data_IF_466253216164
#
_entry.id   IF_466253216164
#
_cell.length_a   1.000
_cell.length_b   1.000
_cell.length_c   1.000
_cell.angle_alpha   90.00
_cell.angle_beta   90.00
_cell.angle_gamma   90.00
#
_symmetry.space_group_name_H-M   'P 1'
#
loop_
_entity.id
_entity.type
_entity.pdbx_description
1 polymer ?
#
# COMPACT_ATOMS: atom_id res chain seq x y z
N UNK A 1 -5.89 6.49 23.61
CA UNK A 1 -5.39 8.04 23.72
C UNK A 1 -6.77 8.52 23.67
N UNK A 2 -7.52 10.20 23.61
CA UNK A 2 -8.39 10.43 23.38
C UNK A 2 -8.88 10.30 22.10
N UNK A 3 -9.71 10.10 21.86
CA UNK A 3 -10.61 9.58 20.58
C UNK A 3 -10.45 10.94 19.24
N UNK A 4 -10.13 12.51 19.63
CA UNK A 4 -10.40 13.23 18.87
C UNK A 4 -8.74 13.44 18.22
N UNK A 5 -7.71 13.14 19.40
CA UNK A 5 -6.03 12.89 19.72
C UNK A 5 -5.75 11.44 17.83
N UNK A 6 -6.51 10.75 18.57
CA UNK A 6 -5.89 9.73 17.41
C UNK A 6 -6.45 10.03 16.01
N UNK A 7 -7.86 10.46 15.69
CA UNK A 7 -8.34 11.14 14.64
C UNK A 7 -7.00 12.17 13.89
N UNK A 8 -7.06 13.07 14.69
CA UNK A 8 -5.93 13.58 14.10
C UNK A 8 -5.01 13.26 13.73
N UNK A 9 -4.33 12.51 14.51
CA UNK A 9 -3.05 11.76 14.10
C UNK A 9 -2.83 10.52 12.83
N UNK A 10 -4.67 9.76 12.88
CA UNK A 10 -4.89 9.36 11.52
C UNK A 10 -4.65 10.16 10.13
N UNK A 11 -5.05 11.68 10.24
CA UNK A 11 -5.30 12.63 8.92
C UNK A 11 -3.86 12.57 8.56
N UNK A 12 -3.28 13.10 10.03
CA UNK A 12 -1.72 13.37 9.63
C UNK A 12 -0.47 12.33 8.87
N UNK A 13 -1.08 11.15 9.71
CA UNK A 13 -0.38 10.20 8.60
C UNK A 13 -0.72 9.35 7.84
N UNK A 14 -2.05 9.64 7.07
CA UNK A 14 -2.60 9.28 5.62
C UNK A 14 -2.23 10.97 4.85
N UNK A 15 -1.79 11.83 5.36
CA UNK A 15 -1.34 12.98 4.61
C UNK A 15 0.45 12.62 4.70
N UNK A 16 1.10 12.29 5.38
CA UNK A 16 2.33 11.58 5.77
C UNK A 16 2.45 10.44 3.83
N UNK A 17 1.58 9.61 4.09
CA UNK A 17 1.59 8.22 3.67
C UNK A 17 1.22 8.63 2.06
N UNK A 18 0.36 9.67 1.51
CA UNK A 18 0.00 9.86 0.42
C UNK A 18 1.54 11.50 -0.29
N UNK A 19 2.04 11.63 0.87
CA UNK A 19 3.30 12.17 0.21
C UNK A 19 4.32 11.84 0.33
N UNK A 20 4.41 10.31 0.64
CA UNK A 20 5.89 9.44 0.52
C UNK A 20 5.10 8.85 -0.67
N UNK A 21 3.88 8.35 -0.93
CA UNK A 21 3.41 7.49 -2.29
C UNK A 21 3.85 8.52 -3.57
N UNK A 22 3.80 10.11 -3.36
CA UNK A 22 4.59 10.64 -4.56
C UNK A 22 5.92 10.61 -5.08
N UNK A 23 6.70 10.77 -3.53
CA UNK A 23 8.19 10.19 -3.63
C UNK A 23 8.60 9.15 -4.29
N UNK A 24 8.05 7.97 -3.39
CA UNK A 24 8.06 7.05 -4.39
C UNK A 24 7.97 6.52 -5.82
N UNK A 25 6.31 6.46 -6.07
CA UNK A 25 6.35 6.35 -7.05
C UNK A 25 7.03 6.82 -8.09
N UNK A 26 7.35 8.53 -8.23
CA UNK A 26 7.80 9.69 -8.76
C UNK A 26 9.37 8.87 -9.10
N UNK A 27 10.23 8.59 -7.77
CA UNK A 27 11.04 7.90 -7.91
C UNK A 27 11.48 6.46 -9.04
N UNK A 28 10.44 5.84 -8.72
CA UNK A 28 10.52 4.65 -9.56
C UNK A 28 10.20 4.92 -10.68
N UNK A 29 9.27 5.43 -11.41
CA UNK A 29 8.92 5.80 -12.66
C UNK A 29 10.29 6.84 -13.13
N UNK A 30 11.07 7.51 -12.37
CA UNK A 30 12.62 7.81 -12.93
C UNK A 30 13.34 7.27 -13.46
N UNK A 31 13.33 5.82 -12.80
CA UNK A 31 14.21 4.87 -13.13
C UNK A 31 13.94 3.48 -13.64
N UNK A 32 12.53 3.23 -13.92
CA UNK A 32 12.20 2.46 -15.25
C UNK A 32 10.96 3.07 -15.95
N UNK A 33 11.38 2.15 -17.44
CA UNK A 33 10.19 3.06 -18.38
C UNK A 33 8.99 2.60 -18.20
N UNK A 34 8.21 3.52 -19.21
CA UNK A 34 6.65 4.07 -19.06
C UNK A 34 6.10 3.04 -20.11
N UNK A 35 6.51 1.30 -19.45
CA UNK A 35 6.01 0.41 -19.81
C UNK A 35 4.70 -0.21 -18.98
N UNK A 36 5.31 -0.41 -18.15
CA UNK A 36 4.57 -0.46 -16.32
C UNK A 36 3.90 0.51 -15.38
N UNK A 37 3.21 0.59 -14.90
CA UNK A 37 3.15 1.64 -13.59
C UNK A 37 3.89 0.73 -12.34
N UNK A 38 5.00 0.51 -12.39
CA UNK A 38 6.00 0.07 -11.57
C UNK A 38 6.04 0.61 -9.79
N UNK A 39 5.79 2.21 -10.30
CA UNK A 39 5.73 3.23 -9.16
C UNK A 39 4.50 2.73 -8.04
N UNK A 40 2.96 2.44 -9.07
CA UNK A 40 2.16 1.87 -8.48
C UNK A 40 2.24 0.82 -7.69
N UNK A 41 2.98 -0.69 -8.49
CA UNK A 41 2.97 -1.20 -8.08
C UNK A 41 3.49 -1.74 -7.00
N UNK A 42 4.98 -0.85 -6.82
CA UNK A 42 5.97 -1.02 -5.56
C UNK A 42 5.23 -0.55 -4.07
N UNK A 43 4.45 0.76 -4.44
CA UNK A 43 3.75 1.10 -3.15
C UNK A 43 2.83 0.21 -2.53
N UNK A 44 1.85 -0.38 -3.66
CA UNK A 44 1.00 -1.38 -3.06
C UNK A 44 1.00 -2.23 -2.83
N UNK A 45 2.23 -3.05 -2.95
CA UNK A 45 3.05 -4.43 -2.55
C UNK A 45 3.43 -4.35 -1.33
N UNK A 46 4.45 -3.06 -1.15
CA UNK A 46 5.25 -2.62 0.45
C UNK A 46 4.46 -2.43 1.14
N UNK A 47 2.99 -1.35 1.04
CA UNK A 47 2.22 -0.71 1.75
C UNK A 47 1.25 -1.69 2.22
N UNK A 48 1.08 -2.85 1.46
CA UNK A 48 0.36 -4.28 1.50
C UNK A 48 1.06 -5.15 2.90
N UNK A 49 2.48 -4.91 2.34
CA UNK A 49 3.33 -5.72 3.34
C UNK A 49 3.33 -5.25 4.88
N UNK A 50 3.94 -4.10 4.88
CA UNK A 50 3.99 -2.63 5.94
C UNK A 50 2.63 -2.90 6.69
N UNK A 51 1.00 -3.41 5.93
CA UNK A 51 -0.17 -3.58 6.82
C UNK A 51 -0.50 -4.66 7.31
N UNK A 52 0.33 -5.70 6.84
CA UNK A 52 0.45 -7.28 6.69
C UNK A 52 0.91 -7.24 8.39
N UNK A 53 2.33 -6.72 8.44
CA UNK A 53 3.26 -6.72 9.57
C UNK A 53 2.75 -6.13 10.92
N UNK A 54 1.91 -5.14 11.01
CA UNK A 54 1.63 -4.31 11.14
C UNK A 54 -0.01 -4.99 11.87
N UNK A 55 -0.63 -5.63 11.30
CA UNK A 55 -1.60 -6.53 11.70
C UNK A 55 -1.54 -7.35 12.66
N UNK A 56 -0.41 -8.05 12.11
CA UNK A 56 0.28 -9.28 12.69
C UNK A 56 0.67 -9.05 14.24
N UNK A 57 1.12 -8.24 14.19
CA UNK A 57 1.66 -7.28 15.73
C UNK A 57 0.92 -6.90 16.57
N UNK A 58 -0.25 -6.09 16.02
CA UNK A 58 -1.53 -6.24 16.75
C UNK A 58 -2.29 -7.45 17.09
N UNK A 59 -2.27 -8.69 16.68
CA UNK A 59 -2.96 -9.83 17.37
C UNK A 59 -1.96 -10.97 17.81
N UNK A 60 -0.95 -10.61 17.84
CA UNK A 60 0.30 -11.50 18.43
C UNK A 60 1.22 -11.18 19.38
N UNK A 61 1.51 -9.70 19.14
CA UNK A 61 3.17 -8.85 19.90
C UNK A 61 2.48 -7.57 21.06
N UNK A 62 0.95 -8.05 21.02
CA UNK A 62 0.31 -6.54 21.91
C UNK A 62 0.49 -5.04 21.02
N UNK A 63 0.64 -5.05 19.74
CA UNK A 63 0.75 -3.67 19.46
C UNK A 63 -0.67 -2.99 19.71
N UNK A 64 -0.48 -1.73 20.42
CA UNK A 64 -2.20 -1.21 20.52
C UNK A 64 -2.97 -0.48 19.10
N UNK A 65 -4.43 -0.86 19.97
CA UNK A 65 -5.09 -0.35 18.51
C UNK A 65 -5.02 1.16 17.62
N UNK A 66 -5.02 1.75 19.12
CA UNK A 66 -4.75 3.02 18.73
C UNK A 66 -3.67 2.74 17.20
N UNK A 67 -2.58 2.41 17.59
CA UNK A 67 -1.58 2.40 16.17
C UNK A 67 -2.00 1.94 14.99
N UNK A 68 -2.35 0.56 15.43
CA UNK A 68 -3.12 0.15 14.00
C UNK A 68 -3.82 1.20 13.38
N UNK A 69 -4.60 1.38 13.69
CA UNK A 69 -5.48 2.83 13.06
C UNK A 69 -4.55 4.11 12.70
N UNK A 70 -3.56 4.46 13.07
CA UNK A 70 -2.57 5.65 12.83
C UNK A 70 -2.11 4.89 11.93
N UNK A 71 -1.38 4.11 11.99
CA UNK A 71 -0.31 3.39 11.34
C UNK A 71 -0.73 2.84 9.34
N UNK A 72 -1.77 1.74 10.50
CA UNK A 72 -1.99 1.13 9.30
C UNK A 72 -3.68 1.48 8.34
N UNK A 73 -4.67 2.03 9.10
CA UNK A 73 -5.87 3.22 8.41
C UNK A 73 -5.13 3.99 7.89
N UNK A 74 -4.30 5.35 8.93
CA UNK A 74 -3.75 6.23 8.09
C UNK A 74 -2.51 5.99 7.24
N UNK A 75 -1.58 5.81 7.63
CA UNK A 75 -0.11 5.70 6.97
C UNK A 75 -0.37 5.26 5.35
N UNK A 76 -0.57 3.35 6.48
CA UNK A 76 -0.06 2.52 4.74
C UNK A 76 -1.69 2.99 3.92
N UNK A 77 -2.81 3.16 4.43
CA UNK A 77 -3.53 3.98 3.36
C UNK A 77 -3.55 4.72 2.62
N UNK A 78 -2.98 6.26 3.09
CA UNK A 78 -2.46 7.09 2.41
C UNK A 78 -1.24 6.56 1.48
N UNK A 79 -0.27 5.77 2.02
CA UNK A 79 0.50 5.27 1.06
C UNK A 79 0.20 4.25 0.13
N UNK A 80 -0.72 3.48 -0.10
CA UNK A 80 -1.09 2.90 -1.16
C UNK A 80 -2.28 3.23 -1.90
N UNK A 81 -2.82 2.66 -3.16
CA UNK A 81 -3.59 3.12 -3.99
C UNK A 81 -4.35 2.40 -4.78
N UNK A 82 -5.84 2.14 -4.63
CA UNK A 82 -6.41 1.05 -5.60
C UNK A 82 -7.22 1.68 -6.58
N UNK A 83 -7.78 3.03 -6.80
CA UNK A 83 -7.68 3.42 -7.56
C UNK A 83 -7.12 4.23 -8.61
N UNK A 84 -5.99 4.53 -8.37
CA UNK A 84 -4.70 5.01 -9.54
C UNK A 84 -4.13 3.45 -10.06
N UNK A 85 -4.41 2.25 -9.62
CA UNK A 85 -3.93 1.11 -10.07
C UNK A 85 -5.07 0.59 -10.91
N UNK A 86 -6.99 0.88 -10.50
CA UNK A 86 -7.81 0.35 -11.50
C UNK A 86 -7.82 1.33 -13.00
N UNK A 87 -7.21 2.57 -12.57
CA UNK A 87 -7.37 3.68 -13.77
C UNK A 87 -6.08 3.10 -14.89
N UNK A 88 -5.05 3.12 -14.08
CA UNK A 88 -4.00 2.56 -15.18
C UNK A 88 -3.99 1.20 -15.81
N UNK A 89 -4.81 0.05 -15.03
CA UNK A 89 -4.99 -0.78 -15.59
C UNK A 89 -6.58 -0.57 -17.11
N UNK A 90 -7.63 0.10 -16.68
CA UNK A 90 -8.34 0.55 -18.14
C UNK A 90 -7.57 1.47 -18.84
N UNK A 91 -6.26 1.97 -18.61
CA UNK A 91 -5.46 2.45 -19.59
C UNK A 91 -4.57 1.66 -20.63
N UNK A 92 -4.50 0.85 -19.74
CA UNK A 92 -3.04 -0.52 -20.43
C UNK A 92 -3.74 -1.32 -21.51
N UNK A 93 -4.96 -1.10 -21.22
CA UNK A 93 -6.25 -2.34 -21.60
C UNK A 93 -6.51 -1.55 -23.05
N UNK A 94 -6.96 0.04 -23.32
CA UNK A 94 -6.92 0.93 -23.88
C UNK A 94 -6.21 1.09 -25.00
N UNK A 95 -4.50 0.65 -24.46
CA UNK A 95 -3.33 0.88 -25.52
C UNK A 95 -3.56 -0.01 -26.23
N UNK A 96 -4.12 -1.38 -25.92
CA UNK A 96 -3.81 -2.98 -26.83
C UNK A 96 -3.11 -3.72 -25.58
N UNK A 97 -2.63 -3.06 -24.85
CA UNK A 97 -1.41 -3.61 -23.66
C UNK A 97 -1.92 -4.63 -22.78
N UNK A 98 -2.60 -5.83 -23.62
CA UNK A 98 -3.59 -7.03 -22.56
C UNK A 98 -2.86 -7.32 -21.55
N UNK A 99 -1.58 -7.96 -21.93
CA UNK A 99 -0.53 -8.50 -20.83
C UNK A 99 -0.22 -7.37 -19.52
N UNK A 100 0.11 -6.18 -20.05
CA UNK A 100 0.23 -5.22 -18.81
C UNK A 100 -1.09 -4.78 -18.42
N UNK A 101 -1.88 -4.53 -18.32
CA UNK A 101 -3.09 -4.66 -17.54
C UNK A 101 -3.61 -5.40 -16.93
N UNK A 102 -3.88 -6.98 -17.08
CA UNK A 102 -3.77 -8.33 -16.60
C UNK A 102 -2.51 -8.26 -15.79
N UNK A 103 -1.15 -8.04 -15.60
CA UNK A 103 -0.34 -7.80 -15.37
C UNK A 103 -0.63 -6.88 -13.49
N UNK A 104 -1.15 -5.18 -14.36
CA UNK A 104 -1.61 -4.13 -13.32
C UNK A 104 -2.63 -4.66 -12.27
N UNK A 105 -3.70 -5.96 -12.78
CA UNK A 105 -4.56 -5.72 -12.37
C UNK A 105 -4.86 -7.18 -11.74
N UNK A 106 -4.95 -8.25 -12.22
CA UNK A 106 -4.46 -9.31 -11.18
C UNK A 106 -3.00 -9.57 -10.87
N UNK A 107 -1.75 -9.72 -11.15
CA UNK A 107 -0.83 -9.88 -11.07
C UNK A 107 -0.67 -9.14 -9.76
N UNK A 108 -0.45 -7.99 -9.67
CA UNK A 108 -0.44 -6.69 -8.51
C UNK A 108 -1.30 -7.32 -7.58
N UNK A 109 -2.49 -7.36 -7.82
CA UNK A 109 -3.16 -7.81 -6.52
C UNK A 109 -3.24 -8.73 -5.88
N UNK A 110 -2.60 -10.15 -6.94
CA UNK A 110 -1.94 -11.58 -6.04
C UNK A 110 -0.67 -10.84 -5.07
N UNK A 111 0.31 -10.29 -5.98
CA UNK A 111 1.63 -9.82 -5.35
C UNK A 111 1.29 -9.33 -3.49
N UNK A 112 0.11 -7.85 -3.72
CA UNK A 112 -0.04 -7.55 -2.34
C UNK A 112 -1.02 -8.54 -1.54
N UNK A 113 -1.74 -9.56 -1.88
CA UNK A 113 -2.12 -10.28 -1.20
C UNK A 113 -1.01 -11.18 -0.91
N UNK A 114 -0.64 -11.35 -1.30
CA UNK A 114 0.80 -12.74 -1.00
C UNK A 114 2.01 -12.14 -0.45
N UNK A 115 2.25 -10.54 0.34
CA UNK A 115 3.19 -9.59 0.53
C UNK A 115 2.13 -9.40 1.76
N UNK A 116 1.08 -8.90 2.06
CA UNK A 116 0.20 -8.82 3.20
C UNK A 116 0.37 -9.84 4.18
N UNK A 117 0.13 -11.08 3.65
CA UNK A 117 0.10 -12.68 4.14
C UNK A 117 1.49 -12.73 4.76
N UNK A 118 2.43 -12.78 4.31
CA UNK A 118 4.01 -12.60 4.99
C UNK A 118 4.04 -12.01 6.10
N UNK A 119 3.64 -10.33 5.83
CA UNK A 119 3.76 -9.29 6.53
C UNK A 119 2.79 -9.72 7.69
N UNK A 120 1.76 -10.27 7.83
CA UNK A 120 0.52 -10.77 8.97
C UNK A 120 1.56 -11.80 9.57
N UNK A 121 2.62 -12.87 9.06
CA UNK A 121 3.28 -13.75 9.62
C UNK A 121 4.42 -13.47 10.64
N UNK A 122 4.37 -12.54 10.09
CA UNK A 122 6.28 -11.98 10.24
C UNK A 122 5.89 -10.86 11.63
N UNK A 123 4.40 -10.59 11.32
CA UNK A 123 4.53 -9.57 12.42
C UNK A 123 3.52 -10.06 13.89
N UNK A 124 3.39 -11.28 13.69
CA UNK A 124 2.74 -12.11 14.81
C UNK A 124 3.90 -12.51 15.41
N UNK A 125 5.24 -12.43 14.93
CA UNK A 125 6.92 -13.15 15.99
C UNK A 125 7.07 -11.42 15.90
N UNK A 126 7.29 -10.82 16.08
CA UNK A 126 7.41 -9.53 16.36
C UNK A 126 6.84 -9.18 18.07
#
# INVERSE_FOLDING_TARGET
MSGPLVFALICVAGGIGAALRLLVDGAVKGRVGAGYPWGTTVINVTGSFGLGLLAGAAAHAGLPHDLLLILGGGLMGGYTTFSTASLETVRLAQAGRLGAALANGLGMLVACIAAAGLGLALGAGL
#
